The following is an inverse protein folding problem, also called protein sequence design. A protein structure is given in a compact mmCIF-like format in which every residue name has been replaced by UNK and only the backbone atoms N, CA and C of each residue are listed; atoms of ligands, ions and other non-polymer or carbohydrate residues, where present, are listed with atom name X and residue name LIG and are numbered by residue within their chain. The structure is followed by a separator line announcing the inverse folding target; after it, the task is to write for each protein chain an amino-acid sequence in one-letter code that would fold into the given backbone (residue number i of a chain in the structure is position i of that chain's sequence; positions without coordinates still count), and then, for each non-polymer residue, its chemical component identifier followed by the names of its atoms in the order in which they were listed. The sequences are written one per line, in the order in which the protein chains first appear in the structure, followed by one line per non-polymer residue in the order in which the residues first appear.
data_IF_242371216278
#
_entry.id   IF_242371216278
#
_cell.length_a   1.000
_cell.length_b   1.000
_cell.length_c   1.000
_cell.angle_alpha   90.00
_cell.angle_beta   90.00
_cell.angle_gamma   90.00
#
_symmetry.space_group_name_H-M   'P 1'
#
loop_
_entity.id
_entity.type
_entity.pdbx_description
1 polymer ?
#
# COMPACT_ATOMS: atom_id res chain seq x y z
N UNK A 1 -5.31 -18.32 5.59
CA UNK A 1 -4.31 -19.22 6.48
C UNK A 1 -3.34 -17.86 6.99
N UNK A 2 -2.96 -17.66 8.22
CA UNK A 2 -1.91 -16.54 8.46
C UNK A 2 -0.62 -17.66 8.71
N UNK A 3 0.34 -17.42 7.69
CA UNK A 3 1.60 -17.63 8.48
C UNK A 3 1.79 -17.65 9.95
N UNK A 4 2.57 -18.02 10.73
CA UNK A 4 2.58 -18.14 11.88
C UNK A 4 4.05 -17.05 12.03
N UNK A 5 4.79 -17.24 10.87
CA UNK A 5 6.53 -16.75 10.91
C UNK A 5 6.64 -15.91 9.84
N UNK A 6 5.20 -15.21 9.29
CA UNK A 6 5.30 -14.07 8.46
C UNK A 6 4.94 -12.64 9.04
N UNK A 7 5.76 -11.49 9.24
CA UNK A 7 6.10 -10.76 9.47
C UNK A 7 5.25 -9.89 9.90
N UNK A 8 4.34 -9.37 10.41
CA UNK A 8 3.06 -8.30 10.67
C UNK A 8 3.00 -7.16 9.80
N UNK A 9 4.25 -6.36 9.89
CA UNK A 9 4.31 -5.09 9.17
C UNK A 9 4.39 -5.41 7.55
N UNK A 10 4.27 -6.59 7.14
CA UNK A 10 4.71 -6.86 5.93
C UNK A 10 2.83 -7.30 5.68
N UNK A 11 2.22 -7.57 6.43
CA UNK A 11 1.12 -8.22 6.40
C UNK A 11 0.05 -7.55 4.77
N UNK A 12 0.16 -6.15 4.98
CA UNK A 12 -0.14 -5.03 4.08
C UNK A 12 -0.06 -5.03 2.65
N UNK A 13 1.63 -5.54 2.60
CA UNK A 13 2.41 -5.85 1.41
C UNK A 13 1.87 -7.02 0.37
N UNK A 14 1.75 -8.29 1.58
CA UNK A 14 1.12 -9.20 1.00
C UNK A 14 -0.29 -9.52 0.65
N UNK A 15 -1.18 -8.62 1.00
CA UNK A 15 -2.57 -7.81 0.89
C UNK A 15 -2.71 -7.22 -1.12
N UNK A 16 -1.23 -6.57 -0.67
CA UNK A 16 -1.22 -5.88 -2.32
C UNK A 16 -0.96 -6.67 -2.92
N UNK A 17 -0.34 -7.35 -3.06
CA UNK A 17 -0.04 -8.69 -4.06
C UNK A 17 -1.02 -9.34 -4.40
N UNK A 18 -1.65 -9.98 -3.37
CA UNK A 18 -2.77 -10.88 -3.68
C UNK A 18 -4.04 -10.06 -4.32
N UNK A 19 -4.36 -8.73 -3.84
CA UNK A 19 -4.88 -8.02 -4.98
C UNK A 19 -4.59 -7.58 -6.31
N UNK A 20 -3.36 -7.76 -6.52
CA UNK A 20 -2.60 -7.41 -7.67
C UNK A 20 -2.28 -8.62 -8.48
N UNK A 21 -2.77 -9.96 -8.43
CA UNK A 21 -3.27 -11.32 -8.56
C UNK A 21 -4.19 -11.63 -8.82
N UNK A 22 -4.93 -10.99 -8.72
CA UNK A 22 -6.48 -11.24 -8.83
C UNK A 22 -7.14 -12.71 -7.59
N UNK A 23 -5.93 -12.36 -6.26
CA UNK A 23 -7.08 -13.87 -5.16
C UNK A 23 -8.21 -13.46 -5.34
N UNK A 24 -8.74 -14.32 -4.95
CA UNK A 24 -10.38 -14.85 -5.00
C UNK A 24 -10.67 -13.90 -3.74
N UNK A 25 -10.92 -12.61 -3.08
CA UNK A 25 -10.98 -12.28 -2.00
C UNK A 25 -12.84 -12.02 -1.55
N UNK A 26 -13.59 -12.11 -0.31
CA UNK A 26 -14.86 -12.53 -0.90
C UNK A 26 -14.64 -10.66 0.08
N UNK A 27 -16.26 -10.02 0.51
CA UNK A 27 -16.69 -8.72 1.24
C UNK A 27 -15.68 -8.54 2.40
N UNK A 28 -16.06 -9.89 3.22
CA UNK A 28 -14.76 -9.78 4.91
C UNK A 28 -13.58 -10.02 5.16
N UNK A 29 -13.04 -10.20 4.09
CA UNK A 29 -11.42 -10.73 3.33
C UNK A 29 -11.00 -9.45 3.21
N UNK A 30 -11.59 -8.36 2.26
CA UNK A 30 -11.55 -6.80 2.24
C UNK A 30 -11.88 -6.16 3.02
N UNK A 31 -13.03 -6.28 3.62
CA UNK A 31 -13.12 -5.38 5.21
C UNK A 31 -12.42 -5.64 6.22
N UNK A 32 -11.37 -6.71 6.19
CA UNK A 32 -10.39 -6.82 6.90
C UNK A 32 -9.08 -6.16 6.71
N UNK A 33 -8.76 -6.27 5.17
CA UNK A 33 -7.48 -5.69 4.29
C UNK A 33 -8.06 -4.18 4.63
N UNK A 34 -9.11 -3.57 4.51
CA UNK A 34 -8.89 -2.31 4.57
C UNK A 34 -8.82 -1.68 5.86
N UNK A 35 -9.50 -2.45 7.47
CA UNK A 35 -8.91 -1.94 8.13
C UNK A 35 -7.69 -1.65 8.78
N UNK A 36 -6.92 -3.15 8.07
CA UNK A 36 -5.62 -3.05 8.20
C UNK A 36 -4.62 -1.81 7.45
N UNK A 37 -5.42 -1.41 6.27
CA UNK A 37 -4.79 -0.12 5.67
C UNK A 37 -4.38 1.02 6.24
N UNK A 38 -6.04 1.16 6.65
CA UNK A 38 -6.96 2.54 7.91
C UNK A 38 -5.55 2.03 9.13
N UNK A 39 -5.34 1.31 9.64
CA UNK A 39 -4.39 0.82 10.92
C UNK A 39 -2.98 1.37 10.54
N UNK A 40 -2.28 1.13 9.21
CA UNK A 40 -0.91 1.22 8.82
C UNK A 40 -1.03 2.74 8.53
N UNK A 41 -2.11 3.25 8.28
CA UNK A 41 -2.25 4.97 7.54
C UNK A 41 -2.21 4.80 6.51
N UNK A 42 -3.12 4.06 5.43
CA UNK A 42 -3.08 4.23 4.13
C UNK A 42 -5.12 4.62 3.66
N UNK A 43 -5.17 5.38 4.09
CA UNK A 43 -6.66 5.91 3.89
C UNK A 43 -7.19 5.98 2.15
N UNK A 44 -6.64 6.11 1.70
CA UNK A 44 -7.00 6.00 0.10
C UNK A 44 -6.87 4.57 -0.02
N UNK A 45 -5.81 3.66 0.07
CA UNK A 45 -5.87 2.19 -0.40
C UNK A 45 -7.18 1.57 0.49
N UNK A 46 -7.17 1.81 2.13
CA UNK A 46 -8.83 1.20 2.45
C UNK A 46 -10.12 1.49 1.77
N UNK A 47 -10.22 2.92 1.34
CA UNK A 47 -11.27 3.27 0.48
C UNK A 47 -11.53 2.67 -0.66
N UNK A 48 -10.47 2.66 -1.72
CA UNK A 48 -10.81 1.63 -2.88
C UNK A 48 -10.83 0.02 -2.68
N UNK A 49 -10.68 -0.52 -1.71
CA UNK A 49 -10.89 -1.71 -1.02
C UNK A 49 -12.53 -2.01 -0.77
N UNK A 50 -12.91 -1.09 0.27
CA UNK A 50 -14.00 -1.10 0.41
C UNK A 50 -15.76 -0.50 -0.78
N UNK A 51 -14.65 0.31 -1.86
CA UNK A 51 -15.50 -0.23 -2.95
C UNK A 51 -15.20 -1.06 -3.54
N UNK A 52 -14.66 -1.80 -3.35
CA UNK A 52 -14.52 -3.16 -3.87
C UNK A 52 -15.30 -4.61 -2.95
N UNK A 53 -15.11 -4.28 -1.62
CA UNK A 53 -15.87 -5.01 -0.97
C UNK A 53 -18.03 -4.77 -0.80
N UNK A 54 -17.89 -3.53 -1.49
CA UNK A 54 -19.94 -2.94 -1.41
C UNK A 54 -19.73 -3.71 -2.65
N UNK A 55 -19.09 -4.03 -3.75
CA UNK A 55 -19.44 -4.56 -4.92
C UNK A 55 -19.35 -5.79 -5.21
N UNK A 56 -18.86 -6.87 -4.09
CA UNK A 56 -19.02 -7.61 -3.78
C UNK A 56 -20.07 -8.15 -3.10
N UNK A 57 -20.43 -7.34 -2.24
CA UNK A 57 -21.41 -7.84 -1.23
C UNK A 57 -22.85 -7.62 -1.72
N UNK A 58 -22.79 -7.07 -3.04
CA UNK A 58 -24.55 -6.72 -3.56
C UNK A 58 -25.50 -7.31 -3.26
N UNK A 59 -25.22 -8.78 -2.45
CA UNK A 59 -26.42 -9.71 -2.14
C UNK A 59 -26.18 -10.05 -0.53
N UNK A 60 -25.70 -9.32 0.08
CA UNK A 60 -24.94 -9.91 1.46
C UNK A 60 -26.74 -9.21 2.41
N UNK A 61 -26.35 -9.58 3.73
CA UNK A 61 -27.37 -9.50 4.85
C UNK A 61 -27.51 -7.37 4.67
N UNK A 62 -29.06 -7.24 4.70
CA UNK A 62 -28.90 -5.55 5.23
C UNK A 62 -27.98 -4.96 6.26
N UNK A 63 -27.48 -6.03 7.14
CA UNK A 63 -27.00 -5.79 8.38
C UNK A 63 -25.04 -5.18 7.59
N UNK A 64 -25.11 -6.46 7.12
CA UNK A 64 -23.50 -6.28 6.50
C UNK A 64 -23.38 -5.20 5.23
N UNK A 65 -24.63 -5.25 4.76
CA UNK A 65 -24.15 -3.58 3.72
C UNK A 65 -24.28 -2.38 4.13
N UNK A 66 -25.25 -2.01 5.51
CA UNK A 66 -25.10 -1.07 6.68
C UNK A 66 -23.67 -0.85 6.89
N UNK A 67 -22.94 -2.18 7.41
CA UNK A 67 -21.51 -1.75 8.18
C UNK A 67 -20.45 -1.24 6.75
N UNK A 68 -20.35 -1.87 5.79
CA UNK A 68 -19.62 -1.61 4.38
C UNK A 68 -20.10 -0.02 4.03
N UNK A 69 -21.33 0.57 4.03
CA UNK A 69 -21.44 1.99 4.04
C UNK A 69 -21.42 2.50 4.82
N UNK A 70 -21.20 2.25 6.11
CA UNK A 70 -20.65 3.37 7.61
C UNK A 70 -19.09 3.52 7.29
N UNK A 71 -18.31 2.19 7.00
CA UNK A 71 -17.02 2.13 6.83
C UNK A 71 -16.38 3.01 5.98
N UNK A 72 -17.08 2.72 4.21
CA UNK A 72 -17.06 3.60 3.28
C UNK A 72 -17.24 5.09 3.95
N UNK A 73 -17.93 5.30 4.26
CA UNK A 73 -18.60 7.02 4.50
C UNK A 73 -17.53 7.61 5.50
N UNK A 74 -17.13 6.85 6.67
CA UNK A 74 -15.75 7.01 7.63
C UNK A 74 -14.36 7.32 7.34
N UNK A 75 -14.35 6.47 5.81
CA UNK A 75 -12.50 6.10 4.81
C UNK A 75 -12.98 7.59 4.15
N UNK A 76 -14.00 7.87 3.77
CA UNK A 76 -14.07 9.40 2.79
C UNK A 76 -14.27 10.62 3.47
N UNK A 77 -14.92 10.61 4.65
CA UNK A 77 -14.58 12.06 5.62
C UNK A 77 -13.46 11.71 5.59
N UNK A 78 -12.05 11.04 6.56
CA UNK A 78 -11.06 10.83 6.50
C UNK A 78 -10.11 11.38 5.71
N UNK A 79 -10.54 10.74 4.58
CA UNK A 79 -9.65 11.38 3.08
C UNK A 79 -9.66 12.72 2.92
N UNK A 80 -11.09 13.65 2.83
CA UNK A 80 -11.21 14.88 2.83
C UNK A 80 -10.46 16.01 4.01
N UNK A 81 -10.46 15.76 4.98
CA UNK A 81 -9.42 15.79 6.31
C UNK A 81 -7.66 15.83 5.74
N UNK A 82 -7.47 14.60 5.47
CA UNK A 82 -5.91 14.44 4.77
C UNK A 82 -5.51 15.02 3.39
N UNK A 83 -6.84 15.87 2.43
CA UNK A 83 -6.23 16.33 1.40
C UNK A 83 -6.16 18.09 1.95
N UNK A 84 -6.60 18.59 3.09
CA UNK A 84 -6.52 19.86 3.62
C UNK A 84 -4.41 19.78 3.69
N UNK A 85 -4.04 18.96 4.44
CA UNK A 85 -2.82 18.59 5.45
C UNK A 85 -2.08 18.48 4.42
N UNK A 86 -2.45 18.16 2.27
CA UNK A 86 -1.34 17.51 1.87
C UNK A 86 -0.74 19.20 1.01
N UNK A 87 -1.56 19.94 0.99
CA UNK A 87 -0.93 21.43 0.78
C UNK A 87 0.42 22.12 1.18
N UNK A 88 0.72 21.51 2.47
CA UNK A 88 2.38 21.82 2.98
C UNK A 88 2.97 20.81 2.31
N UNK A 89 2.80 19.94 2.25
CA UNK A 89 3.52 18.63 2.68
C UNK A 89 4.74 18.45 1.94
N UNK A 90 4.87 19.85 0.58
CA UNK A 90 6.34 19.39 0.86
C UNK A 90 7.53 20.32 1.17
N UNK A 91 6.60 21.37 2.18
CA UNK A 91 7.57 21.76 3.14
C UNK A 91 7.71 20.83 4.49
N UNK A 92 6.66 20.23 4.44
CA UNK A 92 6.89 19.09 5.78
C UNK A 92 8.12 18.40 5.19
N UNK A 93 7.83 17.45 3.80
CA UNK A 93 9.25 16.62 3.28
C UNK A 93 10.57 17.32 3.61
N UNK A 94 10.35 18.56 2.77
CA UNK A 94 12.12 19.15 3.28
C UNK A 94 12.27 19.19 4.79
N UNK A 95 11.55 19.67 5.49
CA UNK A 95 11.72 19.52 7.19
C UNK A 95 11.76 17.75 7.86
N UNK A 96 11.44 17.41 7.04
CA UNK A 96 11.20 15.56 8.16
C UNK A 96 12.80 15.14 8.55
N UNK A 97 12.70 14.68 9.61
CA UNK A 97 14.19 14.41 10.79
C UNK A 97 14.32 13.33 10.59
N UNK A 98 12.85 12.32 10.46
CA UNK A 98 13.14 10.74 10.25
C UNK A 98 12.70 10.14 8.82
N UNK A 99 13.76 9.43 8.12
CA UNK A 99 13.23 8.82 7.43
C UNK A 99 11.71 7.80 7.20
N UNK A 100 11.70 7.09 7.96
CA UNK A 100 11.02 6.05 8.15
C UNK A 100 9.48 6.45 7.99
N UNK A 101 8.83 7.52 8.07
CA UNK A 101 7.38 8.12 8.24
C UNK A 101 7.33 8.84 6.49
N UNK A 102 8.59 8.89 5.74
CA UNK A 102 8.94 9.41 4.45
C UNK A 102 7.90 8.03 3.27
N UNK A 103 8.20 7.08 3.84
CA UNK A 103 7.83 5.63 3.27
C UNK A 103 6.60 5.50 2.74
N UNK A 104 5.78 5.67 3.81
CA UNK A 104 4.77 5.66 3.98
C UNK A 104 4.23 7.08 3.33
N UNK A 105 4.53 8.08 3.20
CA UNK A 105 4.04 9.11 2.90
C UNK A 105 3.82 9.23 1.17
N UNK A 106 5.04 8.56 0.58
CA UNK A 106 5.97 8.77 -0.64
C UNK A 106 4.46 7.49 -1.30
N UNK A 107 4.43 6.12 -0.84
CA UNK A 107 3.41 5.28 -0.56
C UNK A 107 1.91 5.68 -0.89
N UNK A 108 1.64 6.87 0.05
CA UNK A 108 0.31 7.42 0.09
C UNK A 108 -0.25 7.81 -1.01
N UNK A 109 1.29 8.78 -1.52
CA UNK A 109 1.18 9.89 -2.67
C UNK A 109 0.87 8.96 -3.81
N UNK A 110 1.88 7.91 -4.45
CA UNK A 110 1.48 7.20 -5.34
C UNK A 110 0.31 6.21 -5.49
N UNK A 111 -0.46 5.66 -3.96
CA UNK A 111 -1.68 5.23 -4.28
C UNK A 111 -2.85 6.79 -4.98
N UNK A 112 -2.65 7.96 -4.77
CA UNK A 112 -3.57 8.96 -4.69
C UNK A 112 -2.90 9.54 -6.30
N UNK A 113 -2.19 8.68 -7.07
CA UNK A 113 -1.33 8.88 -8.31
C UNK A 113 -0.62 10.12 -8.22
N UNK A 114 0.01 10.61 -7.24
CA UNK A 114 0.75 11.79 -7.20
C UNK A 114 2.24 11.03 -7.39
N UNK A 115 2.25 10.43 -9.12
CA UNK A 115 3.96 9.82 -8.76
C UNK A 115 4.82 10.40 -8.57
N UNK A 116 5.06 11.79 -9.13
CA UNK A 116 6.66 12.47 -9.40
C UNK A 116 6.65 12.97 -7.67
N UNK A 117 5.73 13.17 -6.44
CA UNK A 117 6.10 13.50 -4.91
C UNK A 117 6.10 12.17 -4.41
N UNK A 118 5.78 11.09 -5.22
CA UNK A 118 5.62 9.82 -4.46
C UNK A 118 7.03 9.55 -4.47
N UNK A 119 7.92 9.68 -5.90
CA UNK A 119 9.56 9.56 -5.76
C UNK A 119 10.19 10.03 -5.24
N UNK A 120 9.54 11.08 -5.32
CA UNK A 120 10.68 12.64 -4.94
C UNK A 120 10.72 12.10 -2.90
N UNK A 121 9.44 11.80 -2.57
CA UNK A 121 9.25 11.31 -0.81
C UNK A 121 9.84 9.82 -0.90
N UNK A 122 10.27 9.37 -1.57
CA UNK A 122 10.79 7.93 -1.31
C UNK A 122 12.01 7.86 -1.42
N UNK A 123 12.85 8.63 -2.35
CA UNK A 123 14.34 8.99 -2.84
C UNK A 123 14.55 9.45 -1.27
N UNK A 124 13.98 10.64 -0.91
CA UNK A 124 14.57 11.23 0.43
C UNK A 124 14.58 10.59 1.64
N UNK A 125 13.81 9.43 1.61
CA UNK A 125 13.91 8.36 2.52
C UNK A 125 14.69 7.16 2.72
N UNK A 126 15.69 6.88 1.34
CA UNK A 126 16.75 6.37 0.84
C UNK A 126 17.52 6.89 1.46
N UNK A 127 17.62 8.43 0.88
CA UNK A 127 19.41 9.05 0.84
C UNK A 127 19.48 9.49 2.41
N UNK A 128 18.40 10.09 3.23
CA UNK A 128 18.35 9.87 4.57
C UNK A 128 18.84 9.16 5.73
N UNK A 129 18.73 7.61 4.97
CA UNK A 129 19.31 6.54 5.69
C UNK A 129 18.24 6.22 7.14
N UNK A 130 18.64 5.06 7.54
CA UNK A 130 18.30 5.00 9.14
C UNK A 130 16.34 4.53 9.01
N UNK A 131 16.62 3.89 7.60
CA UNK A 131 15.05 2.91 7.71
C UNK A 131 15.31 1.76 8.42
N UNK A 132 14.34 1.76 9.57
CA UNK A 132 14.01 0.19 10.10
C UNK A 132 13.76 -0.51 9.51
N UNK A 133 12.88 -0.52 8.36
CA UNK A 133 12.83 -1.72 7.51
C UNK A 133 13.45 -1.77 5.69
N UNK A 134 14.75 -1.10 5.71
CA UNK A 134 15.00 -1.29 4.58
C UNK A 134 14.89 -2.15 3.21
N UNK A 135 14.52 -3.42 3.11
CA UNK A 135 13.70 -3.87 2.48
C UNK A 135 12.39 -3.91 2.32
N UNK A 136 11.56 -3.79 3.38
CA UNK A 136 9.84 -3.37 3.23
C UNK A 136 9.93 -2.11 2.36
N UNK A 137 10.94 -1.14 2.57
CA UNK A 137 10.43 0.28 1.88
C UNK A 137 10.95 -0.01 0.44
N UNK A 138 11.96 -0.99 0.07
CA UNK A 138 12.05 -1.21 -1.30
C UNK A 138 10.79 -1.90 -1.93
N UNK A 139 10.46 -2.96 -1.73
CA UNK A 139 8.93 -3.35 -1.70
C UNK A 139 8.12 -2.30 -2.04
N UNK A 140 7.98 -1.20 -1.45
CA UNK A 140 6.56 -0.15 -1.74
C UNK A 140 7.16 0.46 -2.08
N UNK A 141 8.77 0.69 -2.78
CA UNK A 141 8.93 1.73 -3.69
C UNK A 141 8.84 1.26 -4.95
N UNK A 142 9.02 -0.40 -5.55
CA UNK A 142 8.59 -1.28 -6.36
C UNK A 142 7.05 -1.07 -6.55
N UNK A 143 6.53 -1.27 -5.53
CA UNK A 143 4.61 -1.44 -5.64
C UNK A 143 4.47 0.19 -6.08
N UNK A 144 4.83 1.44 -5.76
CA UNK A 144 4.56 3.20 -6.59
C UNK A 144 4.73 2.79 -7.87
N UNK A 145 6.09 2.28 -8.50
CA UNK A 145 6.38 2.42 -9.28
C UNK A 145 5.56 1.28 -10.39
N UNK A 146 4.97 0.00 -10.17
CA UNK A 146 4.23 -0.78 -10.73
C UNK A 146 2.66 0.29 -11.05
N UNK A 147 2.32 0.99 -9.86
CA UNK A 147 1.41 1.72 -9.99
C UNK A 147 1.61 2.74 -10.69
N UNK A 148 2.87 3.62 -10.98
CA UNK A 148 3.13 4.37 -12.02
C UNK A 148 3.17 3.79 -13.54
N UNK A 149 2.70 2.32 -13.66
CA UNK A 149 3.28 1.89 -14.87
C UNK A 149 5.03 1.99 -15.22
N UNK A 150 5.54 1.92 -14.40
CA UNK A 150 6.86 1.95 -14.51
C UNK A 150 7.63 0.12 -14.08
N UNK A 151 6.83 -0.70 -14.92
CA UNK A 151 7.62 -1.75 -14.81
C UNK A 151 8.53 -1.91 -14.91
N UNK A 152 9.71 -1.89 -16.19
CA UNK A 152 11.02 -2.35 -15.31
C UNK A 152 11.95 -1.86 -14.32
N UNK A 153 11.66 -0.78 -13.87
CA UNK A 153 12.18 0.13 -12.85
C UNK A 153 11.56 -1.09 -11.84
N UNK A 154 10.46 -1.14 -11.40
CA UNK A 154 9.71 -2.07 -10.10
C UNK A 154 10.64 -3.47 -10.25
N UNK A 155 10.53 -4.19 -11.46
CA UNK A 155 11.05 -5.46 -11.00
C UNK A 155 13.14 -4.98 -10.62
N UNK A 156 13.58 -3.68 -11.63
CA UNK A 156 14.84 -3.69 -10.72
C UNK A 156 14.78 -3.18 -9.59
N UNK A 157 14.24 -2.70 -8.97
CA UNK A 157 13.95 -2.52 -7.31
C UNK A 157 13.47 -3.81 -6.65
N UNK A 158 12.81 -4.45 -6.84
CA UNK A 158 12.58 -5.79 -6.34
C UNK A 158 13.55 -6.53 -6.52
N UNK A 159 14.58 -6.99 -7.68
CA UNK A 159 15.58 -7.46 -7.55
C UNK A 159 16.76 -7.44 -6.46
N UNK A 160 16.44 -5.60 -6.20
CA UNK A 160 17.99 -5.59 -4.96
C UNK A 160 17.67 -6.29 -3.56
N UNK A 161 16.17 -6.86 -3.68
CA UNK A 161 15.63 -7.78 -2.02
C UNK A 161 15.75 -9.19 -2.44
N UNK A 162 17.38 -9.50 -1.90
CA UNK A 162 17.40 -10.82 -1.59
C UNK A 162 17.42 -11.40 -0.72
N UNK A 163 18.02 -13.15 -0.40
CA UNK A 163 18.32 -13.76 0.47
C UNK A 163 16.83 -14.40 0.91
N UNK A 164 16.66 -14.96 2.43
CA UNK A 164 15.73 -15.79 2.67
C UNK A 164 14.89 -15.12 3.39
N UNK A 165 14.63 -14.14 3.41
CA UNK A 165 13.86 -13.32 4.64
C UNK A 165 12.43 -13.02 3.97
N UNK A 166 11.10 -12.77 4.35
CA UNK A 166 10.32 -12.45 3.71
C UNK A 166 9.26 -11.47 3.00
N UNK A 167 10.55 -10.56 3.08
CA UNK A 167 10.79 -9.56 2.19
C UNK A 167 11.30 -10.06 0.88
N UNK A 168 12.23 -10.76 0.79
CA UNK A 168 12.49 -11.48 -0.22
C UNK A 168 11.87 -12.45 -1.20
N UNK A 169 11.23 -13.37 -0.10
CA UNK A 169 10.36 -13.98 -0.81
C UNK A 169 8.98 -13.19 -1.38
N UNK A 170 8.52 -12.08 -0.40
CA UNK A 170 7.45 -11.25 -1.53
C UNK A 170 7.98 -10.57 -2.29
N UNK A 171 9.20 -10.07 -2.54
CA UNK A 171 9.95 -9.69 -3.59
C UNK A 171 10.13 -10.27 -4.89
N UNK A 172 10.37 -11.41 -4.73
CA UNK A 172 10.64 -12.45 -5.47
C UNK A 172 9.03 -12.50 -6.71
N UNK A 173 8.05 -12.53 -5.18
CA UNK A 173 6.48 -13.01 -6.01
C UNK A 173 6.21 -12.02 -6.87
N UNK A 174 6.39 -10.94 -6.16
CA UNK A 174 6.01 -9.43 -7.18
C UNK A 174 6.65 -9.67 -8.64
N UNK A 175 7.92 -9.71 -8.78
CA UNK A 175 8.93 -9.67 -9.87
C UNK A 175 7.88 -10.70 -10.78
N UNK A 176 7.62 -12.03 -10.37
CA UNK A 176 6.96 -12.78 -10.96
C UNK A 176 5.52 -12.29 -11.77
N UNK A 177 4.49 -11.65 -10.67
CA UNK A 177 3.60 -11.14 -11.28
C UNK A 177 3.36 -10.08 -12.18
N UNK A 178 4.62 -9.36 -12.31
CA UNK A 178 5.14 -8.50 -13.10
C UNK A 178 6.07 -8.45 -14.41
N UNK A 179 6.51 -9.77 -14.28
CA UNK A 179 7.40 -10.16 -15.39
C UNK A 179 6.09 -11.34 -16.12
N UNK A 180 5.75 -11.99 -15.57
CA UNK A 180 3.56 -12.04 -16.77
C UNK A 180 3.08 -11.42 -16.79
N UNK A 181 2.80 -10.18 -16.72
CA UNK A 181 2.12 -9.18 -17.20
C UNK A 181 2.74 -8.38 -18.59
N UNK A 182 1.75 -9.01 -19.64
CA UNK A 182 1.98 -8.31 -21.23
C UNK A 182 1.81 -6.83 -20.67
#
# INVERSE_FOLDING_TARGET
MKRKDFPSYLEIDLNRLMRATGAQLDAEDRMEQAQLALRTGFTAEARDILVTAKALAKNAAPADALRLDEALAKVMRMQEEDKETLSDLDAQLAKAGDANPLVNVGLNLAINGQFERAFAALELAFNKGGLRQPEAARLRQAYALSLAGQRDKAITALAAVSGESAEAELAQLWRLHLERRP
#
